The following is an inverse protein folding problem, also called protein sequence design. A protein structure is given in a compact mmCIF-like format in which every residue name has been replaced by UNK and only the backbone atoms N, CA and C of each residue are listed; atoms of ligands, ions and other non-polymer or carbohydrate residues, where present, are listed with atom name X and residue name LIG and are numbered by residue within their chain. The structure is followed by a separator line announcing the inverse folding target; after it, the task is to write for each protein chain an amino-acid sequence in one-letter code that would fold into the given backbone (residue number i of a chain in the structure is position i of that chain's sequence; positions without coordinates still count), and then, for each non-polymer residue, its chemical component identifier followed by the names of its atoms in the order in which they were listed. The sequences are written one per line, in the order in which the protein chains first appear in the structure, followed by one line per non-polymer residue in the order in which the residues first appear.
data_IF_827267197614
#
_entry.id   IF_827267197614
#
_cell.length_a   1.000
_cell.length_b   1.000
_cell.length_c   1.000
_cell.angle_alpha   90.00
_cell.angle_beta   90.00
_cell.angle_gamma   90.00
#
_symmetry.space_group_name_H-M   'P 1'
#
loop_
_entity.id
_entity.type
_entity.pdbx_description
1 polymer ?
#
# COMPACT_ATOMS: atom_id res chain seq x y z
N UNK A 1 -9.11 -14.05 -7.89
CA UNK A 1 -7.41 -14.44 -6.86
C UNK A 1 -6.64 -13.83 -7.89
N UNK A 2 -5.96 -12.69 -7.38
CA UNK A 2 -5.00 -11.95 -8.13
C UNK A 2 -3.44 -12.23 -7.39
N UNK A 3 -2.71 -12.62 -7.74
CA UNK A 3 -1.25 -12.26 -7.40
C UNK A 3 -0.39 -11.17 -7.27
N UNK A 4 -0.64 -10.80 -6.01
CA UNK A 4 0.59 -9.34 -5.69
C UNK A 4 1.83 -8.91 -6.64
N UNK A 5 1.62 -8.20 -7.85
CA UNK A 5 3.00 -7.61 -8.21
C UNK A 5 2.95 -6.49 -9.04
N UNK A 6 3.88 -6.10 -9.66
CA UNK A 6 4.10 -4.24 -9.93
C UNK A 6 2.86 -4.30 -11.17
N UNK A 7 2.91 -5.66 -12.22
CA UNK A 7 1.39 -5.35 -13.07
C UNK A 7 0.49 -5.12 -12.59
N UNK A 8 -0.29 -5.82 -11.30
CA UNK A 8 -1.44 -5.66 -10.70
C UNK A 8 -2.45 -4.23 -11.35
N UNK A 9 -1.38 -3.16 -11.05
CA UNK A 9 -2.02 -1.70 -11.28
C UNK A 9 -2.74 -1.48 -12.70
N UNK A 10 -2.20 -2.25 -13.89
CA UNK A 10 -2.82 -2.24 -15.30
C UNK A 10 -4.23 -2.92 -15.28
N UNK A 11 -4.49 -3.62 -14.55
CA UNK A 11 -5.80 -4.24 -14.35
C UNK A 11 -6.96 -3.24 -14.20
N UNK A 12 -6.94 -2.14 -13.35
CA UNK A 12 -7.51 -0.60 -12.67
C UNK A 12 -7.37 0.27 -13.19
N UNK A 13 -6.56 0.50 -14.17
CA UNK A 13 -6.57 1.61 -15.17
C UNK A 13 -7.74 1.66 -16.39
N UNK A 14 -8.93 1.73 -15.82
CA UNK A 14 -9.98 1.46 -16.62
C UNK A 14 -10.87 2.82 -16.17
N UNK A 15 -10.17 3.77 -15.96
CA UNK A 15 -11.14 4.89 -15.64
C UNK A 15 -9.68 6.07 -16.32
N UNK A 16 -10.59 7.20 -17.52
CA UNK A 16 -9.71 8.07 -18.26
C UNK A 16 -8.56 8.75 -16.87
N UNK A 17 -9.53 9.41 -16.06
CA UNK A 17 -8.79 10.14 -15.17
C UNK A 17 -7.43 9.06 -13.71
N UNK A 18 -8.21 8.14 -14.01
CA UNK A 18 -7.27 6.94 -13.25
C UNK A 18 -6.03 6.66 -13.75
N UNK A 19 -6.35 6.41 -15.02
CA UNK A 19 -4.91 6.97 -16.05
C UNK A 19 -4.18 7.19 -16.14
N UNK A 20 -4.94 8.54 -16.08
CA UNK A 20 -3.91 9.60 -16.53
C UNK A 20 -3.17 9.99 -15.48
N UNK A 21 -3.39 9.93 -14.30
CA UNK A 21 -3.37 10.41 -13.18
C UNK A 21 -2.01 9.27 -13.01
N UNK A 22 -2.03 8.28 -12.96
CA UNK A 22 -1.12 6.98 -13.00
C UNK A 22 0.08 7.57 -14.02
N UNK A 23 -0.10 7.65 -15.62
CA UNK A 23 0.88 8.17 -16.02
C UNK A 23 1.29 9.26 -15.92
N UNK A 24 0.86 10.74 -15.06
CA UNK A 24 1.36 11.74 -14.06
C UNK A 24 2.71 11.33 -13.65
N UNK A 25 2.25 10.34 -12.38
CA UNK A 25 3.09 9.82 -11.16
C UNK A 25 4.17 8.94 -11.83
N UNK A 26 3.99 8.04 -12.73
CA UNK A 26 4.89 7.27 -13.41
C UNK A 26 6.20 8.29 -13.91
N UNK A 27 5.47 9.18 -14.51
CA UNK A 27 6.16 10.07 -15.79
C UNK A 27 6.82 11.35 -15.13
N UNK A 28 6.50 11.68 -13.68
CA UNK A 28 7.38 12.94 -12.68
C UNK A 28 8.35 13.02 -12.93
N UNK A 29 9.26 13.85 -13.46
CA UNK A 29 10.48 13.30 -12.37
C UNK A 29 10.59 13.48 -11.16
N UNK A 30 10.26 14.63 -10.10
CA UNK A 30 10.43 14.86 -8.93
C UNK A 30 9.65 13.36 -8.41
N UNK A 31 8.89 12.59 -8.63
CA UNK A 31 8.07 11.22 -7.54
C UNK A 31 8.77 10.56 -7.93
N UNK A 32 9.65 10.37 -9.42
CA UNK A 32 10.29 9.20 -10.05
C UNK A 32 11.26 9.12 -9.33
N UNK A 33 12.49 10.56 -8.93
CA UNK A 33 13.71 10.57 -8.29
C UNK A 33 13.49 10.70 -6.91
N UNK A 34 12.68 10.94 -6.35
CA UNK A 34 12.46 10.93 -4.63
C UNK A 34 12.14 9.62 -4.39
N UNK A 35 11.45 8.43 -4.82
CA UNK A 35 11.02 7.21 -5.26
C UNK A 35 12.76 6.62 -5.17
N UNK A 36 13.45 6.84 -6.02
CA UNK A 36 14.82 6.24 -6.24
C UNK A 36 15.58 6.88 -4.78
N UNK A 37 15.85 8.21 -4.36
CA UNK A 37 16.17 8.29 -2.99
C UNK A 37 15.62 7.71 -2.15
N UNK A 38 14.47 7.39 -1.95
CA UNK A 38 14.18 6.11 -0.75
C UNK A 38 14.96 5.10 -0.51
N UNK A 39 15.14 4.19 -1.68
CA UNK A 39 15.81 3.49 -1.88
C UNK A 39 17.11 3.45 -1.22
N UNK A 40 17.94 4.61 -1.78
CA UNK A 40 19.24 5.15 -1.02
C UNK A 40 18.98 5.15 0.10
N UNK A 41 18.33 5.44 1.04
CA UNK A 41 18.23 5.50 2.11
C UNK A 41 17.97 3.97 2.93
N UNK A 42 16.60 3.37 2.26
CA UNK A 42 16.36 2.23 3.24
C UNK A 42 17.73 0.78 2.59
N UNK A 43 17.65 1.21 1.47
CA UNK A 43 18.69 -0.42 1.12
C UNK A 43 19.98 0.11 1.34
N UNK A 44 20.35 1.18 0.45
CA UNK A 44 21.55 1.15 0.81
C UNK A 44 22.40 1.75 2.17
N UNK A 45 21.61 2.02 2.89
CA UNK A 45 22.62 2.96 3.97
C UNK A 45 21.39 1.95 5.61
N UNK A 46 20.17 1.68 5.34
CA UNK A 46 19.52 0.92 6.30
C UNK A 46 19.52 -0.39 6.12
N UNK A 47 19.94 -0.87 4.85
CA UNK A 47 20.07 -2.38 4.78
C UNK A 47 18.48 -2.63 4.74
N UNK A 48 17.31 -1.96 4.49
CA UNK A 48 16.06 -2.77 4.25
C UNK A 48 15.48 -3.32 3.08
N UNK A 49 13.99 -3.33 2.59
CA UNK A 49 14.03 -3.78 1.41
C UNK A 49 13.59 -2.56 0.95
N UNK A 50 13.39 -2.51 -0.27
CA UNK A 50 12.68 -1.79 -1.82
C UNK A 50 11.72 -0.66 -1.09
N UNK A 51 11.95 0.52 -1.19
CA UNK A 51 11.09 1.30 -0.84
C UNK A 51 10.87 2.32 -2.09
N UNK A 52 11.40 1.80 -3.47
CA UNK A 52 11.64 2.56 -4.62
C UNK A 52 9.97 2.36 -5.56
N UNK A 53 10.17 3.13 -6.88
CA UNK A 53 9.23 2.81 -8.21
C UNK A 53 8.07 1.43 -8.30
N UNK A 54 8.97 0.18 -8.10
CA UNK A 54 8.52 -1.25 -8.01
C UNK A 54 7.34 -1.12 -6.86
N UNK A 55 8.28 -0.65 -5.67
CA UNK A 55 7.16 -0.95 -4.30
C UNK A 55 5.64 0.06 -4.43
N UNK A 56 6.05 1.18 -4.92
CA UNK A 56 4.53 2.09 -5.29
C UNK A 56 3.63 1.51 -6.06
N UNK A 57 3.89 0.88 -7.40
CA UNK A 57 3.17 0.24 -8.14
C UNK A 57 2.72 -1.09 -7.64
N UNK A 58 3.33 -1.88 -6.74
CA UNK A 58 2.76 -3.15 -6.59
C UNK A 58 1.75 -2.68 -5.32
N UNK A 59 1.80 -1.74 -4.42
CA UNK A 59 1.02 -0.97 -3.13
C UNK A 59 -0.13 -0.39 -4.03
N UNK A 60 -0.06 0.59 -4.89
CA UNK A 60 -0.75 1.17 -5.65
C UNK A 60 -2.13 0.17 -6.50
N UNK A 61 -1.05 -1.11 -7.19
CA UNK A 61 -1.90 -2.13 -7.39
C UNK A 61 -2.76 -3.40 -6.62
N UNK A 62 -2.27 -3.21 -5.66
CA UNK A 62 -3.06 -4.07 -4.53
C UNK A 62 -3.70 -3.07 -3.90
N UNK A 63 -3.64 -1.96 -3.52
CA UNK A 63 -4.89 -1.16 -2.88
C UNK A 63 -5.92 -1.09 -3.86
N UNK A 64 -5.63 -0.87 -5.17
CA UNK A 64 -7.26 -0.32 -6.04
C UNK A 64 -7.38 -1.82 -6.15
N UNK A 65 -7.02 -3.32 -6.37
CA UNK A 65 -7.93 -4.45 -5.94
C UNK A 65 -8.92 -4.54 -4.68
N UNK A 66 -7.84 -4.41 -3.44
CA UNK A 66 -8.32 -4.36 -2.49
C UNK A 66 -9.75 -3.28 -2.07
N UNK A 67 -9.41 -1.97 -2.58
CA UNK A 67 -10.75 -1.15 -2.76
C UNK A 67 -11.81 -1.59 -3.65
N UNK A 68 -11.31 -2.60 -4.66
CA UNK A 68 -12.74 -3.07 -5.61
C UNK A 68 -13.50 -4.14 -4.73
N UNK A 69 -13.14 -5.28 -3.68
CA UNK A 69 -13.66 -5.80 -3.47
C UNK A 69 -14.06 -5.30 -2.54
N UNK A 70 -13.53 -4.53 -1.89
CA UNK A 70 -14.33 -3.52 -0.66
C UNK A 70 -16.10 -2.89 -0.94
N UNK A 71 -15.91 -2.85 -1.99
CA UNK A 71 -17.11 -1.60 -2.73
C UNK A 71 -18.15 -2.57 -3.02
N UNK A 72 -18.40 -4.25 -3.04
CA UNK A 72 -19.62 -4.91 -2.93
C UNK A 72 -20.20 -5.00 -1.70
N UNK A 73 -19.34 -4.41 -0.64
CA UNK A 73 -20.17 -4.59 0.90
C UNK A 73 -20.03 -3.02 1.43
N UNK A 74 -19.23 -2.21 1.09
CA UNK A 74 -19.08 -0.86 1.86
C UNK A 74 -18.88 -0.04 0.65
N UNK A 75 -19.99 1.36 1.48
CA UNK A 75 -19.72 2.72 0.60
C UNK A 75 -18.30 2.87 0.70
N UNK A 76 -17.45 3.79 -0.25
CA UNK A 76 -16.40 4.48 0.62
C UNK A 76 -16.52 5.59 1.16
N UNK A 77 -15.74 5.61 2.59
CA UNK A 77 -15.95 7.20 3.09
C UNK A 77 -16.41 8.39 2.53
N UNK A 78 -15.33 8.49 1.45
CA UNK A 78 -15.45 10.30 0.59
C UNK A 78 -16.52 9.92 -0.24
N UNK A 79 -16.93 8.70 -0.62
CA UNK A 79 -18.83 8.85 -0.98
C UNK A 79 -19.37 9.29 -0.32
N UNK A 80 -19.59 8.64 0.90
CA UNK A 80 -20.47 8.56 2.18
C UNK A 80 -20.11 10.31 2.58
N UNK A 81 -19.39 11.18 2.69
CA UNK A 81 -19.00 12.22 3.20
C UNK A 81 -19.21 13.33 1.96
N UNK A 82 -19.80 12.95 0.61
CA UNK A 82 -19.82 13.53 -0.46
C UNK A 82 -18.53 14.06 -0.77
N UNK A 83 -17.62 14.06 -0.53
CA UNK A 83 -16.87 14.78 -0.93
C UNK A 83 -16.22 14.82 -2.33
N UNK A 84 -16.54 13.55 -2.84
CA UNK A 84 -15.98 13.19 -4.64
C UNK A 84 -16.85 11.59 -5.13
N UNK A 85 -16.92 11.91 -6.17
CA UNK A 85 -17.22 10.33 -7.14
C UNK A 85 -16.19 9.32 -6.71
N UNK A 86 -17.09 8.33 -7.13
CA UNK A 86 -16.06 6.72 -7.65
C UNK A 86 -15.20 6.87 -7.71
N UNK A 87 -14.77 7.52 -9.08
CA UNK A 87 -13.45 7.54 -9.87
C UNK A 87 -12.46 8.48 -9.13
N UNK A 88 -12.59 9.12 -8.31
CA UNK A 88 -12.41 10.43 -7.77
C UNK A 88 -11.79 9.38 -6.32
N UNK A 89 -12.21 9.01 -5.72
CA UNK A 89 -11.90 7.95 -4.53
C UNK A 89 -10.94 7.00 -4.84
N UNK A 90 -10.97 6.77 -6.05
CA UNK A 90 -9.69 5.64 -6.45
C UNK A 90 -8.68 6.65 -6.78
N UNK A 91 -8.65 7.56 -7.26
CA UNK A 91 -7.10 8.39 -7.21
C UNK A 91 -6.84 8.34 -6.02
N UNK A 92 -7.85 9.19 -4.96
CA UNK A 92 -7.17 9.04 -3.56
C UNK A 92 -6.75 7.47 -3.13
N UNK A 93 -7.01 6.29 -3.24
CA UNK A 93 -6.48 5.45 -3.28
C UNK A 93 -5.06 5.11 -4.32
N UNK A 94 -4.98 5.23 -5.22
CA UNK A 94 -3.99 5.48 -6.11
C UNK A 94 -2.66 6.58 -5.24
N UNK A 95 -3.01 7.63 -5.66
CA UNK A 95 -1.88 8.62 -4.58
C UNK A 95 -1.86 8.75 -3.61
N UNK A 96 -2.50 8.17 -2.78
CA UNK A 96 -2.08 7.62 -1.29
C UNK A 96 -1.29 6.61 -1.34
N UNK A 97 -1.34 5.31 -1.87
CA UNK A 97 -0.38 4.41 -2.01
C UNK A 97 0.89 4.40 -2.58
N UNK A 98 0.63 5.36 -4.04
CA UNK A 98 2.21 5.63 -4.80
C UNK A 98 2.83 6.18 -4.35
N UNK A 99 2.22 7.52 -3.37
CA UNK A 99 3.50 8.37 -2.67
C UNK A 99 3.64 8.36 -1.22
N UNK A 100 2.98 6.89 -0.53
CA UNK A 100 2.94 7.31 0.96
C UNK A 100 4.46 6.95 1.64
N UNK A 101 5.35 6.41 0.78
CA UNK A 101 6.71 6.34 1.29
C UNK A 101 7.77 7.20 0.38
N UNK A 102 7.62 8.40 0.05
CA UNK A 102 8.42 9.43 0.03
C UNK A 102 9.12 10.07 0.89
N UNK A 103 9.19 9.88 2.00
CA UNK A 103 9.52 10.67 3.04
C UNK A 103 10.55 9.81 3.10
N UNK A 104 10.58 8.39 3.21
CA UNK A 104 12.11 7.29 3.33
C UNK A 104 13.21 8.33 2.52
N UNK A 105 13.58 8.90 1.59
CA UNK A 105 14.09 9.68 0.81
C UNK A 105 15.03 11.33 1.67
N UNK A 106 13.96 10.98 2.68
CA UNK A 106 14.95 12.23 3.94
C UNK A 106 15.35 11.53 5.09
N UNK A 107 14.03 10.23 5.17
CA UNK A 107 14.79 9.90 6.73
C UNK A 107 13.42 8.49 7.03
N UNK A 108 14.03 7.27 7.67
CA UNK A 108 13.31 6.26 7.90
C UNK A 108 12.05 7.02 8.91
N UNK A 109 12.37 7.60 10.37
CA UNK A 109 11.97 7.88 11.02
C UNK A 109 11.03 9.10 10.74
N UNK A 110 9.75 8.43 10.97
CA UNK A 110 8.39 10.07 10.67
C UNK A 110 8.62 9.94 9.20
N UNK A 111 8.90 8.64 8.61
CA UNK A 111 8.88 8.84 7.28
C UNK A 111 7.36 9.25 6.80
N UNK A 112 5.77 8.57 7.54
CA UNK A 112 5.25 9.37 6.64
C UNK A 112 4.70 10.71 6.99
N UNK A 113 5.85 11.48 7.94
CA UNK A 113 5.42 13.24 8.03
C UNK A 113 5.80 13.45 7.06
N UNK A 114 7.67 13.03 6.39
CA UNK A 114 7.94 13.20 5.41
C UNK A 114 7.40 13.04 4.00
N UNK A 115 6.41 11.74 4.10
CA UNK A 115 5.96 11.93 3.03
C UNK A 115 4.68 13.43 2.38
N UNK A 116 3.84 13.23 3.73
CA UNK A 116 2.90 14.33 3.42
C UNK A 116 3.77 15.68 3.22
N UNK A 117 4.63 16.14 3.76
CA UNK A 117 5.28 17.38 3.48
C UNK A 117 5.84 17.37 2.06
N UNK A 118 6.46 16.46 1.56
CA UNK A 118 7.02 16.15 0.18
C UNK A 118 5.78 15.99 -0.87
N UNK A 119 4.87 15.15 -0.61
CA UNK A 119 3.82 15.06 -1.36
C UNK A 119 2.45 15.94 -1.64
N UNK A 120 2.31 17.20 -0.44
CA UNK A 120 1.88 18.05 -0.70
C UNK A 120 1.91 18.89 -1.96
N UNK A 121 2.78 19.18 -2.08
CA UNK A 121 3.59 20.46 -3.44
C UNK A 121 3.05 19.30 -4.85
N UNK A 122 3.34 17.79 -5.14
CA UNK A 122 3.55 17.12 -6.13
C UNK A 122 1.79 16.91 -6.24
N UNK A 123 1.09 16.59 -5.29
CA UNK A 123 -0.59 16.41 -5.49
C UNK A 123 -1.10 17.32 -5.77
N UNK A 124 -0.94 18.57 -5.10
CA UNK A 124 -1.39 19.92 -5.65
C UNK A 124 -1.25 20.10 -7.26
N UNK A 125 -0.15 20.56 -7.87
CA UNK A 125 0.11 20.48 -9.20
C UNK A 125 -0.03 19.08 -10.21
N UNK A 126 0.11 17.28 -9.41
CA UNK A 126 -0.67 16.78 -10.21
C UNK A 126 -2.17 16.58 -10.64
N UNK A 127 -3.09 17.13 -9.44
CA UNK A 127 -4.94 17.36 -9.23
C UNK A 127 -5.14 18.33 -10.07
N UNK A 128 -4.22 19.50 -10.58
CA UNK A 128 -4.38 20.80 -11.04
C UNK A 128 -4.69 20.22 -12.86
N UNK A 129 -3.49 19.22 -13.12
CA UNK A 129 -3.51 18.57 -14.74
C UNK A 129 -5.07 17.58 -15.05
N UNK A 130 -5.55 16.90 -13.49
CA UNK A 130 -6.50 15.99 -13.46
C UNK A 130 -7.64 17.09 -13.42
N UNK A 131 -7.79 17.85 -12.96
CA UNK A 131 -9.39 18.53 -12.62
C UNK A 131 -8.82 20.20 -13.20
N UNK A 132 -8.90 20.30 -14.28
CA UNK A 132 -8.28 22.25 -14.50
C UNK A 132 -9.49 23.11 -14.38
N UNK A 133 -10.94 21.98 -14.49
CA UNK A 133 -12.12 23.24 -14.03
C UNK A 133 -12.62 22.96 -12.64
N UNK A 134 -12.35 22.08 -12.05
CA UNK A 134 -12.68 21.75 -10.54
C UNK A 134 -11.51 22.43 -9.58
N UNK A 135 -11.00 23.18 -9.10
CA UNK A 135 -10.21 23.06 -8.04
C UNK A 135 -10.51 22.80 -7.17
N UNK A 136 -11.73 23.10 -6.54
CA UNK A 136 -12.36 23.24 -5.21
C UNK A 136 -12.49 21.13 -5.00
N UNK A 137 -12.94 21.02 -5.88
CA UNK A 137 -12.76 19.25 -5.76
C UNK A 137 -10.83 18.56 -5.41
N UNK A 138 -9.81 19.46 -6.31
CA UNK A 138 -8.56 19.23 -6.18
C UNK A 138 -8.08 19.40 -4.71
N UNK A 139 -8.67 20.40 -4.34
CA UNK A 139 -8.33 21.04 -2.88
C UNK A 139 -8.84 19.47 -1.51
N UNK A 140 -9.70 19.20 -2.09
CA UNK A 140 -10.58 18.24 -1.36
C UNK A 140 -9.89 16.90 -1.57
N UNK A 141 -9.68 16.22 -2.62
CA UNK A 141 -8.93 14.91 -2.99
C UNK A 141 -7.27 15.07 -2.08
N UNK A 142 -6.63 16.46 -2.85
CA UNK A 142 -5.26 16.46 -1.46
C UNK A 142 -5.90 16.00 -0.23
N UNK A 143 -6.81 16.43 0.35
CA UNK A 143 -7.25 16.32 1.69
C UNK A 143 -6.68 15.06 2.11
N UNK A 144 -7.60 14.03 1.23
CA UNK A 144 -7.97 13.04 1.22
C UNK A 144 -6.43 11.99 1.18
N UNK A 145 -5.55 12.48 0.27
CA UNK A 145 -4.85 11.43 -0.25
C UNK A 145 -3.45 11.92 0.52
N UNK A 146 -3.59 12.78 1.44
CA UNK A 146 -2.55 13.66 2.32
C UNK A 146 -2.97 12.94 3.77
N UNK A 147 -3.95 12.81 3.90
CA UNK A 147 -4.63 11.62 5.09
C UNK A 147 -4.25 10.08 4.76
N UNK A 148 -4.20 9.51 3.64
CA UNK A 148 -4.02 8.51 3.41
C UNK A 148 -2.44 8.32 3.25
N UNK A 149 -1.87 9.10 3.21
CA UNK A 149 -0.44 8.87 2.84
C UNK A 149 0.03 9.04 4.52
N UNK A 150 -0.48 10.38 5.56
CA UNK A 150 -0.37 10.17 6.87
C UNK A 150 -0.33 8.48 7.32
N UNK A 151 -1.42 8.59 7.04
CA UNK A 151 -2.20 7.21 7.73
C UNK A 151 -1.82 5.67 7.69
N UNK A 152 -0.62 5.65 6.43
CA UNK A 152 0.03 4.59 5.81
C UNK A 152 0.76 3.63 7.01
N UNK A 153 1.23 4.37 7.94
CA UNK A 153 2.34 3.72 9.16
C UNK A 153 1.06 3.12 10.27
N UNK A 154 2.07 2.32 10.69
CA UNK A 154 1.50 1.07 11.86
C UNK A 154 0.37 1.93 12.83
N UNK A 155 1.37 2.97 13.29
CA UNK A 155 0.56 3.48 14.69
C UNK A 155 -0.51 4.31 14.29
N UNK A 156 -0.90 4.36 13.03
CA UNK A 156 -1.64 5.81 13.37
C UNK A 156 -3.25 4.83 12.23
N UNK A 157 -4.30 5.77 13.00
CA UNK A 157 -5.60 4.94 12.87
C UNK A 157 -6.14 5.81 11.38
N UNK A 158 -6.30 5.04 10.22
CA UNK A 158 -7.20 5.44 9.18
C UNK A 158 -8.38 5.73 9.47
N UNK A 159 -8.99 6.87 9.30
CA UNK A 159 -10.40 7.28 8.94
C UNK A 159 -11.13 7.13 7.71
N UNK A 160 -10.74 6.48 7.09
CA UNK A 160 -11.69 6.74 5.95
C UNK A 160 -10.96 4.38 5.34
N UNK A 161 -12.28 4.37 4.47
CA UNK A 161 -11.79 3.22 3.61
C UNK A 161 -10.76 2.77 3.12
N UNK A 162 -10.83 4.30 1.83
CA UNK A 162 -9.37 4.70 1.39
C UNK A 162 -8.09 4.39 1.65
N UNK A 163 -8.17 5.23 2.80
CA UNK A 163 -6.45 4.58 3.41
C UNK A 163 -6.74 3.70 4.49
N UNK A 164 -7.35 2.97 4.36
CA UNK A 164 -7.79 1.58 4.99
C UNK A 164 -7.05 0.28 3.95
N UNK A 165 -7.83 0.69 2.32
CA UNK A 165 -7.49 -0.12 1.56
C UNK A 165 -5.49 0.17 1.32
N UNK A 166 -5.39 1.12 1.09
CA UNK A 166 -3.92 1.86 0.95
C UNK A 166 -3.07 1.16 2.00
N UNK A 167 -3.33 1.34 3.52
CA UNK A 167 -2.75 0.36 4.31
C UNK A 167 -2.15 -1.35 4.71
N UNK A 168 -3.16 -2.03 4.47
CA UNK A 168 -3.40 -2.97 4.12
C UNK A 168 -2.54 -3.67 2.84
N UNK A 169 -2.81 -2.85 1.85
CA UNK A 169 -2.01 -3.26 0.19
C UNK A 169 -0.39 -3.27 0.85
N UNK A 170 0.22 -1.75 1.94
CA UNK A 170 1.67 -1.85 1.73
C UNK A 170 1.72 -3.12 2.78
N UNK A 171 0.95 -3.80 3.49
CA UNK A 171 1.49 -5.03 4.09
C UNK A 171 1.71 -6.59 3.69
N UNK A 172 0.97 -5.82 1.84
CA UNK A 172 1.19 -6.88 0.90
C UNK A 172 2.17 -7.46 -0.04
N UNK A 173 3.51 -6.30 -0.31
CA UNK A 173 4.58 -6.74 -0.47
C UNK A 173 5.63 -6.95 0.19
N UNK A 174 5.38 -8.41 1.12
CA UNK A 174 6.01 -8.70 1.62
C UNK A 174 6.83 -10.01 1.02
N UNK A 175 6.72 -10.56 0.09
CA UNK A 175 7.47 -11.67 -0.63
C UNK A 175 8.75 -11.43 -0.94
N UNK A 176 9.20 -12.92 -0.88
CA UNK A 176 10.58 -13.05 -0.75
C UNK A 176 11.66 -12.17 -1.95
N UNK A 177 11.36 -12.44 -2.94
CA UNK A 177 11.99 -11.80 -4.38
C UNK A 177 12.20 -10.26 -4.17
N UNK A 178 11.71 -9.17 -2.87
CA UNK A 178 12.03 -7.94 -2.71
C UNK A 178 12.87 -7.66 -1.29
N UNK A 179 13.18 -9.01 -0.49
CA UNK A 179 14.05 -9.55 0.28
C UNK A 179 15.35 -9.96 0.34
N UNK A 180 16.11 -9.28 -1.21
CA UNK A 180 17.09 -10.56 -1.51
C UNK A 180 18.32 -9.67 -1.27
N UNK A 181 18.48 -8.65 -0.63
CA UNK A 181 19.63 -7.20 -0.57
C UNK A 181 20.01 -7.07 0.07
N UNK A 182 19.43 -6.89 1.55
CA UNK A 182 20.37 -7.50 3.22
C UNK A 182 20.65 -8.45 2.93
N UNK A 183 20.12 -9.55 2.67
CA UNK A 183 20.71 -10.66 3.04
C UNK A 183 22.36 -11.19 2.04
N UNK A 184 22.26 -10.36 0.76
CA UNK A 184 23.70 -10.70 0.58
C UNK A 184 24.68 -9.94 1.19
N UNK A 185 23.93 -8.81 1.90
CA UNK A 185 25.11 -8.37 3.27
C UNK A 185 25.23 -8.84 4.64
N UNK A 186 24.89 -9.52 4.79
CA UNK A 186 25.31 -10.60 6.16
C UNK A 186 24.93 -10.33 6.96
N UNK A 187 23.73 -9.70 7.45
CA UNK A 187 22.56 -9.58 8.13
C UNK A 187 21.32 -10.80 8.14
N UNK A 188 21.69 -11.72 9.04
CA UNK A 188 20.67 -12.63 8.88
C UNK A 188 19.76 -12.30 10.66
N UNK A 189 18.99 -11.73 10.77
CA UNK A 189 17.99 -11.54 11.77
C UNK A 189 16.56 -12.38 11.58
N UNK A 190 15.67 -12.45 11.95
CA UNK A 190 14.54 -12.97 12.77
C UNK A 190 13.64 -12.65 11.64
N UNK A 191 14.05 -10.84 11.11
CA UNK A 191 13.00 -10.37 10.16
C UNK A 191 13.05 -11.15 8.87
N UNK A 192 14.44 -10.97 8.74
CA UNK A 192 14.95 -11.37 7.22
C UNK A 192 14.39 -12.85 6.85
N UNK A 193 15.27 -13.37 8.03
CA UNK A 193 14.40 -15.57 7.69
C UNK A 193 13.35 -15.41 7.30
N UNK A 194 11.65 -14.26 8.16
CA UNK A 194 10.70 -15.03 8.31
C UNK A 194 10.19 -13.77 6.60
N UNK A 195 10.71 -13.12 6.40
CA UNK A 195 10.50 -12.60 5.14
C UNK A 195 10.77 -13.05 3.67
N UNK A 196 12.04 -13.96 3.19
CA UNK A 196 12.69 -15.09 2.71
C UNK A 196 11.60 -16.32 3.15
N UNK A 197 10.88 -16.31 4.24
CA UNK A 197 9.73 -17.39 3.83
C UNK A 197 8.53 -17.58 3.22
N UNK A 198 8.45 -16.19 2.57
CA UNK A 198 7.60 -16.15 2.04
C UNK A 198 7.46 -16.14 0.36
N UNK A 199 6.80 -17.00 0.17
CA UNK A 199 6.81 -17.54 -1.32
C UNK A 199 5.99 -16.70 -2.59
N UNK A 200 4.86 -16.24 -1.82
CA UNK A 200 3.90 -15.20 -2.77
C UNK A 200 2.99 -14.73 -1.73
N UNK A 201 2.17 -13.50 -2.16
CA UNK A 201 1.07 -13.06 -1.72
C UNK A 201 -0.06 -13.27 -2.96
N UNK A 202 -1.45 -13.36 -2.00
CA UNK A 202 -2.57 -13.31 -2.96
C UNK A 202 -3.74 -12.35 -2.40
N UNK A 203 -4.35 -11.88 -3.30
CA UNK A 203 -5.66 -11.29 -2.64
C UNK A 203 -6.65 -11.68 -3.82
N UNK A 204 -7.94 -11.77 -3.41
CA UNK A 204 -8.88 -12.64 -3.37
C UNK A 204 -10.27 -12.41 -2.57
N UNK A 205 -11.37 -11.72 -3.11
CA UNK A 205 -12.54 -12.05 -2.44
C UNK A 205 -13.04 -13.61 -1.48
N UNK A 206 -12.99 -12.91 -0.46
CA UNK A 206 -13.31 -13.79 1.02
C UNK A 206 -14.90 -14.68 0.94
N UNK A 207 -15.30 -15.39 1.79
CA UNK A 207 -16.65 -16.19 1.97
C UNK A 207 -17.16 -15.72 2.68
N UNK A 208 -16.43 -14.73 3.79
CA UNK A 208 -17.25 -14.44 4.97
C UNK A 208 -16.90 -12.37 4.96
N UNK A 209 -15.66 -12.63 5.10
CA UNK A 209 -15.29 -10.85 4.74
C UNK A 209 -14.89 -11.01 3.34
N UNK A 210 -14.84 -9.33 2.83
CA UNK A 210 -15.06 -9.13 1.40
C UNK A 210 -13.41 -9.38 0.77
N UNK A 211 -12.82 -9.09 1.95
CA UNK A 211 -10.99 -9.46 1.55
C UNK A 211 -10.71 -10.18 2.00
N UNK A 212 -9.82 -11.15 1.28
CA UNK A 212 -9.14 -12.45 1.90
C UNK A 212 -7.88 -12.30 1.25
N UNK A 213 -6.24 -12.39 2.45
CA UNK A 213 -4.99 -12.28 1.73
C UNK A 213 -4.69 -13.27 1.74
N UNK A 214 -3.82 -14.44 1.30
CA UNK A 214 -3.51 -15.25 1.26
C UNK A 214 -1.74 -15.20 0.97
N UNK A 215 -1.46 -15.65 2.52
CA UNK A 215 0.06 -15.57 2.45
C UNK A 215 1.01 -16.71 2.31
N UNK A 216 1.26 -17.35 1.01
CA UNK A 216 1.89 -18.37 1.39
C UNK A 216 3.28 -18.47 1.36
N UNK A 217 4.04 -19.79 1.98
CA UNK A 217 5.16 -19.88 2.78
C UNK A 217 5.94 -21.16 2.54
N UNK A 218 6.76 -21.30 2.66
CA UNK A 218 7.65 -22.29 2.38
C UNK A 218 8.89 -23.16 4.00
N UNK A 219 7.87 -21.65 4.97
CA UNK A 219 8.25 -22.15 6.08
C UNK A 219 8.27 -21.26 7.25
N UNK A 220 7.38 -22.09 8.05
CA UNK A 220 6.41 -21.21 9.17
C UNK A 220 6.57 -19.98 9.91
N UNK A 221 8.42 -19.70 9.75
CA UNK A 221 8.91 -19.02 10.14
C UNK A 221 8.75 -17.33 9.78
N UNK A 222 7.34 -17.81 8.37
CA UNK A 222 7.03 -16.64 7.68
C UNK A 222 5.65 -15.53 8.15
N UNK A 223 5.35 -16.67 9.38
CA UNK A 223 3.79 -16.43 9.99
C UNK A 223 4.03 -14.73 11.23
N UNK A 224 5.44 -14.59 11.37
CA UNK A 224 6.16 -13.68 12.06
C UNK A 224 5.96 -12.51 11.53
N UNK A 225 6.48 -12.28 9.92
CA UNK A 225 5.72 -11.39 8.79
C UNK A 225 3.96 -10.66 8.94
N UNK A 226 3.39 -11.91 9.34
CA UNK A 226 1.68 -11.80 9.20
C UNK A 226 1.79 -11.27 11.15
N UNK A 227 2.31 -11.70 11.50
CA UNK A 227 1.87 -11.28 13.23
C UNK A 227 2.95 -9.96 13.26
N UNK A 228 3.61 -9.22 12.68
CA UNK A 228 4.20 -8.00 13.13
C UNK A 228 4.25 -7.11 12.29
N UNK A 229 3.75 -7.51 11.32
CA UNK A 229 4.23 -6.34 9.98
C UNK A 229 2.48 -5.92 9.40
N UNK A 230 1.79 -7.21 8.98
CA UNK A 230 0.41 -7.33 8.07
C UNK A 230 -0.60 -7.03 9.31
N UNK A 231 -0.65 -8.00 10.73
CA UNK A 231 -1.76 -7.64 11.59
C UNK A 231 -1.56 -6.28 11.75
N UNK A 232 -0.60 -6.14 12.64
CA UNK A 232 -0.74 -4.16 12.94
C UNK A 232 -1.44 -3.36 12.02
N UNK A 233 -1.01 -3.41 10.95
CA UNK A 233 -1.94 -2.51 9.54
C UNK A 233 -3.12 -2.91 9.76
N UNK A 234 -3.40 -4.70 9.49
CA UNK A 234 -5.26 -4.56 10.02
C UNK A 234 -5.82 -4.08 10.77
N UNK A 235 -5.12 -4.24 12.17
CA UNK A 235 -6.17 -3.54 13.31
C UNK A 235 -6.09 -2.09 13.07
N UNK A 236 -5.27 -0.94 13.06
CA UNK A 236 -4.76 0.52 12.51
C UNK A 236 -5.55 1.06 11.37
N UNK A 237 -6.48 -0.24 10.26
CA UNK A 237 -6.58 -0.01 9.44
C UNK A 237 -8.23 0.70 9.20
N UNK A 238 -8.92 0.44 10.14
CA UNK A 238 -9.90 1.13 10.23
C UNK A 238 -11.43 0.23 9.73
N UNK A 239 -10.85 -0.80 8.99
CA UNK A 239 -11.82 -1.90 8.01
C UNK A 239 -10.94 -3.43 8.43
N UNK A 240 -10.51 -3.56 9.61
CA UNK A 240 -9.78 -4.83 10.14
C UNK A 240 -11.19 -6.12 10.18
N UNK A 241 -12.69 -5.85 10.29
CA UNK A 241 -13.86 -6.44 10.31
C UNK A 241 -14.53 -6.74 8.79
N UNK A 242 -13.38 -6.11 7.95
CA UNK A 242 -13.65 -6.47 6.10
C UNK A 242 -12.68 -7.68 5.38
N UNK A 243 -11.39 -7.44 6.29
CA UNK A 243 -10.06 -8.36 5.78
C UNK A 243 -9.51 -9.87 6.98
N UNK A 244 -9.53 -10.83 5.96
CA UNK A 244 -8.90 -11.95 6.51
C UNK A 244 -7.67 -11.92 5.93
N UNK A 245 -6.88 -12.49 6.92
CA UNK A 245 -5.14 -12.72 6.44
C UNK A 245 -4.51 -14.44 6.74
N UNK A 246 -4.77 -15.29 5.82
CA UNK A 246 -4.13 -16.80 5.25
C UNK A 246 -3.25 -17.05 5.44
N UNK A 247 -2.33 -17.48 6.58
CA UNK A 247 -1.42 -18.45 6.33
C UNK A 247 -1.18 -19.92 5.99
N UNK A 248 -0.37 -19.81 4.32
CA UNK A 248 -0.38 -21.01 3.76
C UNK A 248 0.90 -22.05 3.71
N UNK A 249 1.32 -22.82 4.21
CA UNK A 249 2.64 -23.79 3.97
C UNK A 249 2.29 -24.72 3.42
N UNK A 250 2.67 -24.72 1.90
CA UNK A 250 2.47 -26.16 0.98
C UNK A 250 0.96 -25.99 0.17
N UNK A 251 0.43 -25.00 0.67
CA UNK A 251 -1.43 -24.94 0.25
C UNK A 251 -2.16 -25.22 1.16
N UNK A 252 -0.98 -25.46 2.11
CA UNK A 252 -2.47 -26.00 3.44
C UNK A 252 -2.64 -24.73 4.51
N UNK A 253 -3.39 -24.41 5.36
CA UNK A 253 -3.67 -23.55 5.85
C UNK A 253 -2.83 -23.71 7.28
N UNK A 254 -2.23 -22.74 7.90
CA UNK A 254 -1.62 -23.37 9.10
C UNK A 254 -2.29 -22.16 9.88
N UNK A 255 -3.00 -22.99 11.25
CA UNK A 255 -3.58 -22.01 12.37
C UNK A 255 -2.53 -20.97 13.10
N UNK A 256 -2.99 -19.98 13.12
CA UNK A 256 -1.98 -19.05 13.92
C UNK A 256 -2.80 -18.77 15.28
N UNK A 257 -1.94 -18.77 16.23
CA UNK A 257 -2.11 -18.24 17.37
C UNK A 257 -2.46 -17.07 17.66
N UNK A 258 -3.67 -16.28 17.48
CA UNK A 258 -4.52 -15.51 17.83
C UNK A 258 -3.86 -15.25 18.91
N UNK A 259 -3.23 -14.29 19.84
CA UNK A 259 -3.11 -13.56 21.08
C UNK A 259 -4.08 -12.69 21.25
N UNK A 260 -4.99 -12.95 21.68
CA UNK A 260 -6.23 -11.95 22.58
C UNK A 260 -5.67 -11.06 23.46
#
# INVERSE_FOLDING_TARGET
MVTVSADLINAHLNEPKLEQMFRLLETDLEVQNTLRMSNVMAVERLRYNDHGPVHAKIVAGSALEIFSLLLEEVTPTTLQNRVCSLEDAKIVVLCGSYLHDLGNSIHRIDHNLHSVIIANPIVDRLLKKVYPDDHALAVRLKSEILHTIFAHEEDVNCLSVEAGAAKIADGTDMAKGRTRIPYRTGKVDIHSLSALSITKVEIEKGQHKPVQILVSMNNPAGVFQIEEVMERKVETSGIADLVDVIALEKGVQIRRKINR
#
